data_IF_284283434921
#
_entry.id   IF_284283434921
#
_cell.length_a   1.000
_cell.length_b   1.000
_cell.length_c   1.000
_cell.angle_alpha   90.00
_cell.angle_beta   90.00
_cell.angle_gamma   90.00
#
_symmetry.space_group_name_H-M   'P 1'
#
loop_
_entity.id
_entity.type
_entity.pdbx_description
1 polymer ?
#
# COMPACT_ATOMS: atom_id res chain seq x y z
N UNK A 1 1.20 -6.50 4.28
CA UNK A 1 0.98 -6.34 5.53
C UNK A 1 1.53 -5.05 5.96
N UNK A 2 2.85 -4.84 5.94
CA UNK A 2 3.80 -3.95 6.10
C UNK A 2 2.71 -2.42 6.09
N UNK A 3 2.22 -2.07 4.98
CA UNK A 3 1.74 -1.07 4.63
C UNK A 3 0.30 -0.57 5.96
N UNK A 4 -0.31 -1.93 5.91
CA UNK A 4 -1.25 -1.69 6.62
C UNK A 4 -1.11 -2.00 7.97
N UNK A 5 -0.34 -2.45 8.80
CA UNK A 5 0.66 -2.00 9.66
C UNK A 5 1.20 -0.14 9.93
N UNK A 6 1.33 0.21 9.64
CA UNK A 6 2.10 1.32 9.13
C UNK A 6 0.73 2.44 9.23
N UNK A 7 -0.26 1.96 8.85
CA UNK A 7 -1.65 2.93 9.08
C UNK A 7 -2.49 2.60 9.77
N UNK A 8 -2.53 1.51 10.52
CA UNK A 8 -2.78 1.24 12.00
C UNK A 8 -1.72 2.21 13.07
N UNK A 9 -0.71 2.10 12.87
CA UNK A 9 0.31 2.77 13.98
C UNK A 9 0.21 4.14 13.73
N UNK A 10 0.14 4.51 12.34
CA UNK A 10 -0.09 6.10 12.28
C UNK A 10 -1.30 7.04 12.64
N UNK A 11 -2.45 6.17 12.69
CA UNK A 11 -3.63 6.76 13.18
C UNK A 11 -3.96 5.78 14.50
N UNK A 12 -3.09 5.10 15.05
CA UNK A 12 -3.41 4.85 16.60
C UNK A 12 -3.53 5.81 17.34
N UNK A 13 -4.17 6.10 18.58
CA UNK A 13 -3.89 6.90 20.12
C UNK A 13 -3.40 6.15 20.73
N UNK A 14 -2.27 5.54 20.94
CA UNK A 14 -2.04 4.59 21.40
C UNK A 14 -0.92 5.10 22.56
N UNK A 15 -0.59 4.57 23.66
CA UNK A 15 0.94 5.30 24.45
C UNK A 15 2.22 4.45 23.79
N UNK A 16 3.28 5.16 23.58
CA UNK A 16 4.32 5.41 22.92
C UNK A 16 4.56 4.11 22.84
N UNK A 17 4.73 2.88 23.74
CA UNK A 17 5.34 1.46 24.24
C UNK A 17 4.57 0.57 23.02
N UNK A 18 3.07 1.30 22.94
CA UNK A 18 2.40 0.32 21.59
C UNK A 18 2.88 0.45 20.23
N UNK A 19 2.93 1.84 20.34
CA UNK A 19 3.95 2.18 18.99
C UNK A 19 5.10 0.89 18.66
N UNK A 20 6.06 2.20 19.42
CA UNK A 20 7.10 0.64 19.55
C UNK A 20 7.00 -1.20 19.43
N UNK A 21 6.16 -1.24 20.16
CA UNK A 21 5.51 -2.94 20.02
C UNK A 21 5.23 -3.39 18.65
N UNK A 22 4.61 -2.67 18.08
CA UNK A 22 3.97 -2.70 16.81
C UNK A 22 4.94 -2.60 15.55
N UNK A 23 6.10 -1.80 16.40
CA UNK A 23 7.09 -1.42 15.58
C UNK A 23 8.04 -2.60 15.38
N UNK A 24 8.27 -3.22 16.70
CA UNK A 24 9.44 -4.09 16.95
C UNK A 24 9.60 -5.28 15.44
N UNK A 25 10.60 -5.65 15.42
CA UNK A 25 11.04 -6.65 14.71
C UNK A 25 11.76 -7.26 15.51
N UNK A 26 11.55 -8.92 14.69
CA UNK A 26 12.19 -9.78 16.27
C UNK A 26 13.56 -10.21 15.37
N UNK A 27 14.85 -10.29 16.23
CA UNK A 27 16.04 -10.22 16.45
C UNK A 27 16.28 -11.71 16.28
N UNK A 28 17.54 -11.85 16.29
CA UNK A 28 18.05 -13.33 16.58
C UNK A 28 17.98 -14.69 15.79
N UNK A 29 17.61 -15.96 15.75
CA UNK A 29 18.18 -17.53 15.36
C UNK A 29 16.88 -17.96 15.12
N UNK A 30 16.01 -17.44 15.92
CA UNK A 30 14.64 -17.83 16.14
C UNK A 30 13.83 -17.77 14.66
N UNK A 31 12.87 -18.91 14.58
CA UNK A 31 11.71 -18.80 13.19
C UNK A 31 11.25 -17.21 13.59
N UNK A 32 11.12 -16.79 14.50
CA UNK A 32 10.34 -15.25 14.37
C UNK A 32 11.43 -14.25 13.77
N UNK A 33 12.64 -14.69 13.74
CA UNK A 33 13.73 -13.37 12.91
C UNK A 33 13.28 -12.61 11.41
N UNK A 34 13.10 -11.48 11.78
CA UNK A 34 12.85 -10.54 10.50
C UNK A 34 11.48 -10.34 10.34
N UNK A 35 10.50 -10.90 11.37
CA UNK A 35 9.31 -10.56 11.86
C UNK A 35 9.07 -9.32 12.41
N UNK A 36 7.89 -8.65 12.14
CA UNK A 36 7.52 -7.66 13.41
C UNK A 36 6.13 -8.04 13.89
N UNK A 37 6.08 -7.63 15.22
CA UNK A 37 5.42 -7.77 15.78
C UNK A 37 4.03 -7.77 15.16
N UNK A 38 3.98 -6.23 14.98
CA UNK A 38 2.72 -5.94 14.16
C UNK A 38 2.12 -6.81 13.27
N UNK A 39 2.96 -7.28 12.23
CA UNK A 39 2.56 -7.94 11.20
C UNK A 39 1.76 -9.69 11.72
N UNK A 40 3.02 -9.87 12.64
CA UNK A 40 1.69 -10.98 13.46
C UNK A 40 0.50 -11.05 14.00
N UNK A 41 0.55 -9.77 14.62
CA UNK A 41 -0.84 -9.34 15.25
C UNK A 41 -1.78 -9.39 14.28
N UNK A 42 -1.92 -8.79 12.84
CA UNK A 42 -2.90 -8.72 12.03
C UNK A 42 -2.91 -10.46 11.09
N UNK A 43 -1.64 -10.77 10.91
CA UNK A 43 -1.61 -12.23 10.74
C UNK A 43 -2.97 -13.08 11.49
N UNK A 44 -2.56 -13.49 13.36
CA UNK A 44 -2.88 -13.68 14.33
C UNK A 44 -4.29 -12.95 14.26
N UNK A 45 -4.81 -11.93 14.13
CA UNK A 45 -6.23 -11.09 13.76
C UNK A 45 -6.88 -11.72 12.39
N UNK A 46 -6.16 -11.95 11.22
CA UNK A 46 -6.91 -12.35 10.75
C UNK A 46 -7.52 -13.86 10.81
N UNK A 47 -6.48 -14.56 11.79
CA UNK A 47 -7.05 -16.18 11.92
C UNK A 47 -8.17 -16.60 12.87
N UNK A 48 -8.21 -15.33 13.53
CA UNK A 48 -9.29 -15.31 14.75
C UNK A 48 -10.69 -14.91 14.25
N UNK A 49 -10.63 -13.62 13.29
CA UNK A 49 -11.82 -13.35 12.65
C UNK A 49 -11.93 -13.57 11.62
N UNK A 50 -11.49 -14.57 11.00
CA UNK A 50 -11.60 -15.63 9.47
C UNK A 50 -11.53 -14.37 7.99
N UNK A 51 -11.20 -13.55 8.27
CA UNK A 51 -10.84 -12.13 7.10
C UNK A 51 -10.31 -11.15 7.51
N UNK A 52 -9.60 -10.80 6.53
CA UNK A 52 -8.29 -9.50 6.56
C UNK A 52 -9.29 -8.22 7.23
N UNK A 53 -10.75 -7.90 6.56
CA UNK A 53 -11.28 -6.57 6.68
C UNK A 53 -11.55 -6.59 8.35
N UNK A 54 -12.64 -7.70 8.29
CA UNK A 54 -12.86 -7.80 10.17
C UNK A 54 -11.52 -7.52 11.05
N UNK A 55 -10.41 -8.32 10.88
CA UNK A 55 -8.96 -8.28 11.43
C UNK A 55 -8.82 -6.92 12.04
N UNK A 56 -9.03 -6.18 10.53
CA UNK A 56 -8.51 -4.48 10.63
C UNK A 56 -9.19 -3.61 11.21
N UNK A 57 -10.16 -3.83 11.12
CA UNK A 57 -11.47 -3.47 12.07
C UNK A 57 -11.33 -3.75 13.27
N UNK A 58 -11.55 -4.58 14.07
CA UNK A 58 -11.12 -5.35 15.17
C UNK A 58 -9.96 -4.44 15.59
N UNK A 59 -8.75 -4.71 15.28
CA UNK A 59 -7.36 -4.39 15.27
C UNK A 59 -7.76 -2.78 15.74
N UNK A 60 -8.28 -1.69 15.07
CA UNK A 60 -8.53 -0.65 14.84
C UNK A 60 -9.13 -0.07 16.12
N UNK A 61 -9.72 -1.09 16.85
CA UNK A 61 -10.51 -0.95 18.13
C UNK A 61 -9.72 -0.89 19.29
N UNK A 62 -9.00 -1.87 19.44
CA UNK A 62 -7.70 -2.13 20.07
C UNK A 62 -6.46 -1.30 20.06
N UNK A 63 -6.52 -0.90 19.24
CA UNK A 63 -5.24 0.36 19.13
C UNK A 63 -6.23 1.92 19.06
N UNK A 64 -7.34 1.64 19.43
CA UNK A 64 -7.93 3.00 19.74
C UNK A 64 -7.41 3.99 18.43
N UNK A 65 -7.67 3.65 17.21
CA UNK A 65 -7.64 4.09 15.95
C UNK A 65 -8.30 5.40 15.63
N UNK A 66 -8.24 6.29 15.20
CA UNK A 66 -8.47 7.83 14.90
C UNK A 66 -8.78 7.69 13.25
N UNK A 67 -9.84 7.33 12.58
CA UNK A 67 -10.70 6.96 11.67
C UNK A 67 -10.53 5.33 11.44
N UNK A 68 -10.47 4.82 10.02
CA UNK A 68 -10.51 3.54 9.46
C UNK A 68 -9.54 3.02 8.82
N UNK A 69 -9.16 1.90 9.15
CA UNK A 69 -7.75 1.43 7.82
C UNK A 69 -8.48 0.26 7.54
N UNK A 70 -8.53 0.43 6.13
CA UNK A 70 -9.20 -0.63 5.13
C UNK A 70 -8.23 -1.08 3.91
N UNK A 71 -8.78 -2.92 3.75
CA UNK A 71 -7.62 -3.44 2.59
C UNK A 71 -7.72 -2.98 1.12
N UNK A 72 -7.06 -3.02 0.13
CA UNK A 72 -7.66 -2.59 -1.31
C UNK A 72 -8.50 -3.67 -1.72
N UNK A 73 -7.63 -4.84 -1.01
CA UNK A 73 -8.27 -6.17 -1.80
C UNK A 73 -8.30 -7.15 -0.55
N UNK A 74 -9.17 -8.54 -0.37
CA UNK A 74 -9.07 -9.36 0.37
C UNK A 74 -8.33 -10.31 -0.34
N UNK A 75 -7.88 -10.26 -1.26
CA UNK A 75 -7.22 -11.65 -1.92
C UNK A 75 -5.87 -11.29 -1.64
N UNK A 76 -5.27 -12.05 -1.94
CA UNK A 76 -3.87 -12.34 -1.68
C UNK A 76 -3.46 -12.21 -3.19
N UNK A 77 -2.34 -10.98 -3.29
CA UNK A 77 -1.84 -10.15 -4.72
C UNK A 77 -0.53 -10.08 -4.42
N UNK A 78 0.65 -10.90 -5.67
CA UNK A 78 1.80 -10.50 -6.02
C UNK A 78 1.69 -9.04 -6.83
N UNK A 79 3.23 -8.86 -6.55
CA UNK A 79 3.25 -7.20 -7.55
C UNK A 79 4.34 -7.40 -7.98
N UNK A 80 4.37 -7.93 -9.64
CA UNK A 80 5.40 -8.08 -10.58
C UNK A 80 5.53 -6.79 -11.34
N UNK A 81 7.14 -6.71 -11.78
CA UNK A 81 7.11 -5.66 -12.58
C UNK A 81 7.58 -5.67 -13.93
N UNK A 82 7.44 -5.29 -15.02
CA UNK A 82 7.99 -5.20 -16.24
C UNK A 82 9.04 -4.28 -16.22
N UNK A 83 10.42 -4.49 -16.51
CA UNK A 83 11.04 -3.81 -17.15
C UNK A 83 11.07 -3.31 -18.04
N UNK A 84 11.85 -1.98 -18.49
CA UNK A 84 12.27 -1.36 -20.00
C UNK A 84 12.55 -2.08 -20.88
N UNK A 85 13.46 -3.32 -20.18
CA UNK A 85 14.49 -4.13 -21.47
C UNK A 85 13.21 -5.76 -21.38
N UNK A 86 12.19 -5.45 -20.78
CA UNK A 86 10.92 -6.46 -21.07
C UNK A 86 11.49 -7.59 -20.16
N UNK A 87 12.15 -7.59 -19.16
CA UNK A 87 12.47 -8.88 -18.08
C UNK A 87 11.11 -8.22 -17.07
N UNK A 88 10.80 -9.46 -16.66
CA UNK A 88 9.59 -9.40 -15.88
C UNK A 88 10.31 -10.11 -14.44
N UNK A 89 10.27 -9.10 -13.41
CA UNK A 89 10.58 -9.41 -11.66
C UNK A 89 9.38 -9.29 -10.62
N UNK A 90 9.14 -10.53 -10.44
CA UNK A 90 8.43 -11.52 -9.23
C UNK A 90 8.57 -10.92 -8.14
N UNK A 91 7.59 -10.64 -7.43
CA UNK A 91 7.90 -10.43 -6.21
C UNK A 91 7.87 -9.01 -5.47
N UNK A 92 7.33 -8.40 -4.84
CA UNK A 92 7.65 -6.73 -4.16
C UNK A 92 9.43 -6.30 -4.01
N UNK A 93 9.58 -7.42 -3.20
CA UNK A 93 11.45 -7.51 -2.18
C UNK A 93 12.03 -7.47 -3.43
N UNK A 94 11.67 -8.45 -4.68
CA UNK A 94 12.89 -8.27 -5.73
C UNK A 94 12.66 -6.83 -6.71
N UNK A 95 12.18 -6.34 -6.77
CA UNK A 95 11.94 -5.56 -7.60
C UNK A 95 13.20 -3.74 -7.55
N UNK A 96 13.46 -3.98 -6.13
CA UNK A 96 14.57 -2.33 -5.38
C UNK A 96 15.91 -3.73 -6.13
N UNK A 97 15.86 -4.81 -6.21
CA UNK A 97 17.49 -5.79 -6.29
C UNK A 97 17.62 -5.56 -7.39
N UNK A 98 16.72 -5.56 -8.36
CA UNK A 98 17.30 -5.44 -10.06
C UNK A 98 17.37 -4.49 -10.52
N UNK A 99 18.09 -3.30 -10.05
CA UNK A 99 18.54 -2.41 -10.08
C UNK A 99 17.92 -1.49 -11.72
N UNK A 100 16.99 -2.01 -12.00
CA UNK A 100 16.81 -1.65 -13.80
C UNK A 100 15.32 -1.00 -13.86
N UNK A 101 15.42 0.26 -14.90
CA UNK A 101 14.09 0.99 -15.15
C UNK A 101 12.72 0.30 -15.20
N UNK A 102 11.82 0.40 -13.91
CA UNK A 102 10.82 0.33 -14.31
C UNK A 102 9.69 0.51 -15.06
N UNK A 103 9.29 -0.09 -16.46
CA UNK A 103 8.05 0.11 -17.54
C UNK A 103 7.19 -0.21 -16.62
N UNK A 104 6.37 -1.13 -16.13
CA UNK A 104 4.98 -1.52 -15.51
C UNK A 104 4.73 -2.36 -14.35
N UNK A 105 4.13 -2.10 -13.44
CA UNK A 105 4.00 -3.14 -12.55
C UNK A 105 2.41 -3.28 -12.54
N UNK A 106 2.52 -4.74 -12.13
CA UNK A 106 1.11 -5.24 -12.63
C UNK A 106 1.07 -6.42 -10.96
N UNK A 107 -0.43 -6.57 -10.76
CA UNK A 107 -0.62 -7.58 -10.02
C UNK A 107 -0.73 -8.79 -10.64
N UNK A 108 -0.85 -9.83 -9.65
CA UNK A 108 -1.17 -11.52 -9.61
C UNK A 108 -2.15 -12.44 -8.55
N UNK A 109 -3.15 -12.05 -8.88
CA UNK A 109 -3.86 -12.39 -9.86
C UNK A 109 -4.52 -10.48 -10.81
N UNK A 110 -4.45 -10.81 -12.01
CA UNK A 110 -4.84 -9.29 -12.36
C UNK A 110 -6.24 -8.70 -12.06
N UNK A 111 -6.82 -9.47 -11.74
CA UNK A 111 -8.66 -9.34 -11.20
C UNK A 111 -8.51 -9.44 -10.11
N UNK A 112 -7.93 -8.39 -9.06
CA UNK A 112 -7.78 -8.43 -7.90
C UNK A 112 -9.00 -7.68 -7.65
N UNK A 113 -10.13 -8.19 -6.80
CA UNK A 113 -11.40 -7.10 -6.64
C UNK A 113 -11.45 -6.46 -5.58
N UNK A 114 -11.63 -5.05 -5.69
CA UNK A 114 -11.55 -4.17 -4.34
C UNK A 114 -12.82 -4.78 -3.65
N UNK A 115 -11.95 -4.30 -2.34
CA UNK A 115 -13.15 -4.20 -1.13
C UNK A 115 -14.38 -3.42 -1.13
N UNK A 116 -15.39 -3.42 -1.13
CA UNK A 116 -16.77 -2.64 -0.92
C UNK A 116 -16.77 -1.11 -0.18
N UNK A 117 -16.12 -1.58 1.10
CA UNK A 117 -15.89 -0.56 1.75
C UNK A 117 -15.01 1.06 1.81
N UNK A 118 -13.85 -0.05 0.69
CA UNK A 118 -12.58 0.82 0.38
C UNK A 118 -13.36 1.70 -0.86
N UNK A 119 -13.94 0.91 -1.82
CA UNK A 119 -14.50 1.97 -2.42
C UNK A 119 -15.73 3.11 -2.14
N UNK A 120 -16.39 2.51 -1.19
CA UNK A 120 -17.54 3.68 -0.84
C UNK A 120 -16.91 4.89 0.44
N UNK A 121 -15.17 4.69 0.41
CA UNK A 121 -14.64 5.73 1.77
C UNK A 121 -14.50 6.64 0.41
N UNK A 122 -14.09 6.35 -0.82
CA UNK A 122 -13.30 6.56 -1.84
C UNK A 122 -13.96 7.68 -2.47
N UNK A 123 -15.41 7.33 -2.75
CA UNK A 123 -16.99 7.86 -3.53
C UNK A 123 -17.05 8.81 -2.55
N UNK A 124 -17.06 8.71 -1.01
CA UNK A 124 -17.77 9.77 0.14
C UNK A 124 -16.66 10.80 0.23
N UNK A 125 -15.16 10.48 0.05
CA UNK A 125 -13.53 11.32 0.42
C UNK A 125 -14.58 12.68 -0.71
N UNK A 126 -13.96 14.07 0.32
CA UNK A 126 -13.88 15.38 0.35
C UNK A 126 -12.22 15.69 -0.39
N UNK A 127 -11.33 14.79 -0.33
CA UNK A 127 -9.68 14.97 -0.27
C UNK A 127 -9.55 13.12 -0.31
N UNK A 128 -8.70 12.91 -1.39
CA UNK A 128 -8.10 11.70 -2.01
C UNK A 128 -6.47 12.36 -1.59
N UNK A 129 -5.51 11.39 -1.04
CA UNK A 129 -4.56 11.92 -0.65
C UNK A 129 -3.87 10.47 -1.02
N UNK A 130 -2.96 10.83 -2.03
CA UNK A 130 -2.08 9.57 -2.12
C UNK A 130 -0.40 9.28 -1.88
N UNK A 131 -0.09 8.55 -1.53
CA UNK A 131 1.60 8.29 -0.52
C UNK A 131 1.14 9.31 0.62
N UNK A 132 2.08 9.43 1.45
CA UNK A 132 3.97 9.59 1.09
C UNK A 132 3.58 7.52 1.20
N UNK A 133 4.41 7.15 -0.01
CA UNK A 133 5.35 5.77 0.37
C UNK A 133 6.36 5.34 -0.90
N UNK A 134 6.41 4.13 -0.99
CA UNK A 134 7.20 3.65 -2.21
C UNK A 134 6.33 3.62 -3.41
N UNK A 135 6.38 4.37 -4.51
CA UNK A 135 6.03 4.59 -6.01
C UNK A 135 5.24 3.43 -6.28
N UNK A 136 6.42 2.29 -6.40
CA UNK A 136 5.66 1.39 -7.50
C UNK A 136 5.56 -0.18 -6.26
N UNK A 137 6.09 -0.24 -5.70
CA UNK A 137 5.35 -1.12 -4.81
C UNK A 137 4.71 -0.58 -3.73
N UNK A 138 4.17 0.79 -3.20
CA UNK A 138 3.21 0.61 -2.42
C UNK A 138 2.26 1.75 -2.33
N UNK A 139 2.69 2.79 -3.26
CA UNK A 139 1.36 3.85 -4.23
C UNK A 139 0.66 3.50 -5.18
N UNK A 140 1.41 2.64 -6.22
CA UNK A 140 0.79 2.31 -7.76
C UNK A 140 0.12 0.96 -7.27
N UNK A 141 0.46 -0.07 -6.71
CA UNK A 141 -0.53 -1.20 -6.40
C UNK A 141 -1.40 -1.46 -5.59
N UNK A 142 -1.72 -0.42 -4.45
CA UNK A 142 -3.42 0.12 -4.67
C UNK A 142 -3.96 0.73 -5.46
N UNK A 143 -3.70 1.09 -6.55
CA UNK A 143 -4.46 1.43 -7.90
C UNK A 143 -4.89 0.58 -8.87
N UNK A 144 -4.13 -0.42 -8.85
CA UNK A 144 -4.16 -1.32 -9.45
C UNK A 144 -5.23 -2.40 -9.35
N UNK A 145 -5.62 -2.26 -8.30
CA UNK A 145 -7.12 -3.28 -7.62
C UNK A 145 -8.12 -2.72 -8.09
N UNK A 146 -9.00 -3.80 -9.09
CA UNK A 146 -9.75 -3.50 -9.79
C UNK A 146 -10.99 -2.95 -9.24
N UNK A 147 -11.34 -1.29 -9.94
CA UNK A 147 -12.10 -0.42 -9.16
C UNK A 147 -11.54 1.03 -8.94
N UNK A 148 -10.40 0.39 -7.90
CA UNK A 148 -10.00 1.81 -7.16
C UNK A 148 -9.39 3.14 -8.04
N UNK A 149 -8.63 2.77 -9.23
CA UNK A 149 -7.92 3.57 -9.89
C UNK A 149 -9.31 4.51 -10.52
N UNK A 150 -10.33 3.77 -11.08
CA UNK A 150 -11.60 4.01 -12.09
C UNK A 150 -12.45 5.25 -11.06
N UNK A 151 -12.23 4.77 -9.36
CA UNK A 151 -13.41 5.35 -8.59
C UNK A 151 -12.71 6.85 -8.15
N UNK A 152 -11.35 6.48 -7.54
CA UNK A 152 -10.42 7.76 -7.39
C UNK A 152 -10.62 8.72 -9.08
N UNK A 153 -10.28 8.38 -9.87
CA UNK A 153 -10.57 9.11 -11.42
C UNK A 153 -11.49 9.88 -11.48
N UNK A 154 -13.03 8.86 -10.89
CA UNK A 154 -14.53 9.68 -11.27
C UNK A 154 -14.94 10.50 -9.99
N UNK A 155 -14.04 10.48 -8.97
CA UNK A 155 -14.51 11.18 -7.55
C UNK A 155 -14.32 12.50 -7.54
N UNK A 156 -15.16 13.08 -7.20
CA UNK A 156 -15.25 15.10 -7.31
C UNK A 156 -14.11 15.21 -6.25
N UNK A 157 -13.81 14.54 -5.52
CA UNK A 157 -12.82 14.81 -4.23
C UNK A 157 -10.90 15.58 -4.78
N UNK A 158 -10.59 16.27 -4.21
CA UNK A 158 -9.43 17.21 -4.27
C UNK A 158 -8.52 15.65 -4.38
N UNK A 159 -7.77 15.41 -5.40
CA UNK A 159 -6.74 14.40 -5.40
C UNK A 159 -5.10 15.17 -5.49
N UNK A 160 -4.67 14.51 -4.33
CA UNK A 160 -3.71 15.10 -3.92
C UNK A 160 -2.24 13.59 -4.44
N UNK A 161 -1.20 13.82 -4.50
CA UNK A 161 -0.03 13.11 -4.98
C UNK A 161 1.02 14.02 -3.26
N UNK A 162 0.96 13.14 -2.27
CA UNK A 162 2.72 13.52 -1.74
C UNK A 162 3.64 12.73 -2.36
N UNK A 163 4.75 13.99 -3.20
CA UNK A 163 5.77 13.09 -3.62
C UNK A 163 6.75 12.58 -2.64
N UNK A 164 7.95 11.75 -3.15
CA UNK A 164 9.06 11.47 -2.15
C UNK A 164 9.50 12.41 -2.46
N UNK A 165 10.41 13.11 -1.46
CA UNK A 165 11.35 13.73 -1.05
C UNK A 165 12.83 13.11 -1.55
N UNK A 166 12.95 12.04 -1.81
CA UNK A 166 13.95 11.22 -2.69
C UNK A 166 13.80 10.12 -3.35
N UNK A 167 14.57 10.24 -3.98
CA UNK A 167 14.89 8.83 -5.16
C UNK A 167 14.88 8.00 -4.68
N UNK A 168 14.12 6.74 -5.13
CA UNK A 168 14.61 5.26 -4.30
C UNK A 168 15.15 4.36 -5.36
N UNK A 169 16.52 3.99 -4.71
CA UNK A 169 17.53 3.24 -5.66
C UNK A 169 16.75 2.12 -6.10
N UNK A 170 16.93 1.77 -7.68
CA UNK A 170 16.00 0.22 -7.80
C UNK A 170 14.74 0.86 -7.98
N UNK A 171 13.68 1.58 -7.74
CA UNK A 171 12.62 1.74 -8.00
C UNK A 171 12.66 3.47 -9.16
N UNK A 172 13.02 4.67 -8.68
CA UNK A 172 12.72 5.65 -8.99
C UNK A 172 14.49 6.75 -9.02
N UNK A 173 15.05 5.86 -9.49
CA UNK A 173 16.21 6.47 -9.43
C UNK A 173 16.30 7.37 -10.92
N UNK A 174 16.49 8.11 -10.79
CA UNK A 174 16.42 9.90 -11.44
C UNK A 174 15.57 10.27 -11.84
N UNK A 175 14.64 10.08 -11.03
CA UNK A 175 13.28 10.55 -11.19
C UNK A 175 12.69 11.79 -10.70
N UNK A 176 12.25 12.66 -11.95
CA UNK A 176 11.93 14.06 -10.88
C UNK A 176 9.99 14.03 -10.86
N UNK A 177 9.63 15.26 -9.85
CA UNK A 177 8.08 14.90 -9.14
C UNK A 177 7.47 14.49 -10.73
N UNK A 178 7.23 15.04 -11.63
CA UNK A 178 6.30 15.05 -12.67
C UNK A 178 6.47 13.43 -13.43
N UNK A 179 7.72 12.96 -13.21
CA UNK A 179 7.89 11.66 -13.74
C UNK A 179 7.06 10.66 -12.76
N UNK A 180 7.48 11.17 -11.24
CA UNK A 180 6.38 10.03 -10.60
C UNK A 180 4.80 10.10 -10.57
N UNK A 181 4.36 11.28 -11.01
CA UNK A 181 3.07 11.86 -11.25
C UNK A 181 2.46 10.99 -12.55
N UNK A 182 3.70 10.84 -13.45
CA UNK A 182 3.43 10.88 -15.54
C UNK A 182 3.27 9.13 -14.78
N UNK A 183 4.02 8.03 -14.02
CA UNK A 183 3.78 6.84 -13.96
C UNK A 183 2.60 6.39 -12.76
N UNK A 184 2.08 7.59 -11.68
CA UNK A 184 0.79 7.13 -11.34
C UNK A 184 -0.35 7.17 -12.65
N UNK A 185 -0.36 8.43 -13.37
CA UNK A 185 -1.75 8.45 -14.15
C UNK A 185 -1.56 7.47 -15.55
N UNK A 186 0.10 6.72 -15.51
CA UNK A 186 -0.22 5.73 -16.53
C UNK A 186 -0.66 4.20 -15.94
N UNK A 187 -0.54 4.59 -14.59
CA UNK A 187 -1.36 3.41 -14.04
C UNK A 187 -2.76 3.12 -13.85
N UNK A 188 -3.23 4.12 -13.13
CA UNK A 188 -4.20 4.30 -12.74
C UNK A 188 -5.58 4.90 -13.62
N UNK A 189 -4.47 6.06 -14.65
CA UNK A 189 -5.52 6.84 -15.29
C UNK A 189 -5.23 8.66 -15.19
N UNK A 190 -5.85 9.35 -16.12
CA UNK A 190 -5.23 10.78 -16.25
C UNK A 190 -5.42 11.63 -15.32
N UNK A 191 -6.89 11.36 -14.24
CA UNK A 191 -7.70 12.21 -13.38
C UNK A 191 -7.12 11.35 -12.21
N UNK A 192 -5.91 10.86 -11.77
CA UNK A 192 -5.96 10.01 -10.29
C UNK A 192 -5.40 10.99 -9.51
N UNK A 193 -4.72 12.36 -10.52
CA UNK A 193 -3.92 13.56 -9.35
C UNK A 193 -4.31 14.59 -9.92
N UNK A 194 -5.05 16.00 -9.21
CA UNK A 194 -4.82 17.08 -9.39
C UNK A 194 -3.54 17.78 -8.74
N UNK A 195 -2.83 17.47 -7.81
CA UNK A 195 -1.92 18.42 -7.10
C UNK A 195 -0.75 17.51 -6.71
#
# INVERSE_FOLDING_TARGET
>A
PGDLRNCLVALADTEPLMEKLFQHRFEGSSELSGHSFGNLFIAAMTQVTGDVETALKESSKVLAVKGQVLPASKEFVRLDAIMEDGTVVCGESHIPEAHKRIHRVKLYPEHAEAVQSSLDAIRNAEAIVLGPGSLYTSVIPNLLVEGIGDAICRSKAVKIYICNVMTQPGETDGYTASMHVKAIMDHAGRNAVDY
#
